data_IF_485518365923
#
_entry.id   IF_485518365923
#
_cell.length_a   1.000
_cell.length_b   1.000
_cell.length_c   1.000
_cell.angle_alpha   90.00
_cell.angle_beta   90.00
_cell.angle_gamma   90.00
#
_symmetry.space_group_name_H-M   'P 1'
#
loop_
_entity.id
_entity.type
_entity.pdbx_description
1 polymer ?
#
# COMPACT_ATOMS: atom_id res chain seq x y z
N UNK A 1 -51.95 74.12 21.74
CA UNK A 1 -50.98 74.23 21.14
C UNK A 1 -49.86 73.44 21.52
N UNK A 2 -49.44 71.74 21.26
CA UNK A 2 -48.58 70.89 22.08
C UNK A 2 -47.35 71.46 20.76
N UNK A 3 -46.10 71.62 21.68
CA UNK A 3 -45.33 72.01 21.24
C UNK A 3 -44.15 70.47 20.89
N UNK A 4 -44.26 69.71 19.99
CA UNK A 4 -42.95 68.20 19.51
C UNK A 4 -41.90 68.80 19.67
N UNK A 5 -40.71 68.82 20.82
CA UNK A 5 -39.57 68.51 21.06
C UNK A 5 -38.94 67.30 20.51
N UNK A 6 -38.28 67.63 19.17
CA UNK A 6 -37.72 66.58 17.92
C UNK A 6 -36.42 66.37 18.95
N UNK A 7 -35.88 65.44 19.06
CA UNK A 7 -34.87 64.91 19.84
C UNK A 7 -33.66 64.88 18.48
N UNK A 8 -32.51 65.78 18.45
CA UNK A 8 -31.78 65.15 17.03
C UNK A 8 -31.18 63.62 17.66
N UNK A 9 -31.04 63.06 16.10
CA UNK A 9 -30.52 61.48 15.92
C UNK A 9 -29.07 61.41 16.51
N UNK A 10 -28.63 61.38 17.05
CA UNK A 10 -26.42 61.19 16.87
C UNK A 10 -26.32 60.34 16.14
N UNK A 11 -26.01 60.84 15.02
CA UNK A 11 -25.16 60.34 14.02
C UNK A 11 -24.07 59.46 14.35
N UNK A 12 -23.88 57.90 14.31
CA UNK A 12 -22.56 57.33 15.18
C UNK A 12 -21.91 57.68 13.97
N UNK A 13 -20.89 57.74 14.20
CA UNK A 13 -19.82 57.87 13.16
C UNK A 13 -19.15 56.51 12.76
N UNK A 14 -19.13 56.24 11.66
CA UNK A 14 -18.70 54.59 10.96
C UNK A 14 -17.34 55.09 10.96
N UNK A 15 -16.67 54.59 11.99
CA UNK A 15 -15.48 54.49 11.63
C UNK A 15 -15.17 53.41 11.08
N UNK A 16 -14.21 53.39 9.73
CA UNK A 16 -13.57 52.61 8.88
C UNK A 16 -12.72 52.40 9.57
N UNK A 17 -12.16 51.12 8.87
CA UNK A 17 -10.89 50.13 8.87
C UNK A 17 -9.83 50.71 8.35
N UNK A 18 -8.74 50.82 9.26
CA UNK A 18 -7.51 51.37 8.51
C UNK A 18 -6.59 50.13 7.86
N UNK A 19 -6.01 50.87 6.53
CA UNK A 19 -5.30 50.09 5.73
C UNK A 19 -3.89 48.91 6.60
N UNK A 20 -3.89 49.85 7.45
CA UNK A 20 -3.21 48.72 8.40
C UNK A 20 -3.45 47.80 9.36
N UNK A 21 -4.75 48.17 10.14
CA UNK A 21 -5.69 47.03 10.42
C UNK A 21 -5.92 45.75 9.48
N UNK A 22 -6.48 46.15 8.41
CA UNK A 22 -6.37 44.77 7.40
C UNK A 22 -5.08 44.21 6.86
N UNK A 23 -4.05 45.02 6.56
CA UNK A 23 -2.54 44.75 6.33
C UNK A 23 -2.49 43.32 7.82
N UNK A 24 -2.69 43.94 8.89
CA UNK A 24 -2.42 43.01 10.08
C UNK A 24 -3.40 41.54 9.65
N UNK A 25 -4.28 41.59 9.58
CA UNK A 25 -5.11 40.52 9.32
C UNK A 25 -4.93 39.56 8.08
N UNK A 26 -4.80 40.34 7.31
CA UNK A 26 -4.34 39.16 5.97
C UNK A 26 -2.84 38.79 6.60
N UNK A 27 -1.79 39.16 7.27
CA UNK A 27 -0.80 38.33 7.52
C UNK A 27 -0.91 37.25 8.63
N UNK A 28 -2.11 37.66 9.56
CA UNK A 28 -2.10 36.29 10.02
C UNK A 28 -2.87 35.72 9.83
N UNK A 29 -3.96 35.57 8.87
CA UNK A 29 -4.36 34.73 8.39
C UNK A 29 -3.13 33.86 7.53
N UNK A 30 -2.76 34.67 6.37
CA UNK A 30 -1.44 33.97 5.73
C UNK A 30 -0.85 32.94 6.44
N UNK A 31 -0.48 33.23 7.82
CA UNK A 31 0.33 32.40 8.74
C UNK A 31 -0.29 30.77 9.22
N UNK A 32 -2.05 31.05 9.76
CA UNK A 32 -2.63 30.03 9.81
C UNK A 32 -3.06 29.80 8.65
N UNK A 33 -3.36 29.82 7.49
CA UNK A 33 -3.01 28.92 6.31
C UNK A 33 -2.12 27.70 5.84
N UNK A 34 -0.75 28.70 6.43
CA UNK A 34 0.49 28.07 6.08
C UNK A 34 0.46 26.97 7.33
N UNK A 35 -0.02 27.16 7.89
CA UNK A 35 0.32 26.52 9.30
C UNK A 35 -0.28 24.87 9.66
N UNK A 36 -1.97 25.31 8.70
CA UNK A 36 -2.60 24.42 8.38
C UNK A 36 -2.10 22.84 6.95
N UNK A 37 -1.60 24.17 6.25
CA UNK A 37 -1.23 22.98 5.34
C UNK A 37 -0.28 22.50 5.67
N UNK A 38 1.20 22.92 6.24
CA UNK A 38 1.83 21.89 7.11
C UNK A 38 1.39 21.02 7.66
N UNK A 39 0.54 20.97 8.82
CA UNK A 39 0.02 20.02 9.71
C UNK A 39 -0.72 18.89 9.42
N UNK A 40 -1.23 18.91 8.07
CA UNK A 40 -1.98 17.99 7.02
C UNK A 40 -1.27 17.03 6.18
N UNK A 41 0.26 17.82 6.15
CA UNK A 41 1.36 16.65 5.15
C UNK A 41 2.09 15.93 6.24
N UNK A 42 2.05 16.53 7.55
CA UNK A 42 3.02 15.75 8.37
C UNK A 42 2.13 14.77 9.08
N UNK A 43 0.42 15.08 9.04
CA UNK A 43 -0.48 13.92 10.03
C UNK A 43 -0.97 12.92 8.52
N UNK A 44 -0.69 13.17 7.53
CA UNK A 44 -0.64 12.28 6.24
C UNK A 44 0.76 11.26 6.41
N UNK A 45 1.96 12.15 6.57
CA UNK A 45 3.00 11.29 6.68
C UNK A 45 2.93 10.30 7.11
N UNK A 46 2.28 10.53 9.33
CA UNK A 46 2.67 9.76 9.97
C UNK A 46 1.17 8.91 9.99
N UNK A 47 0.22 8.95 9.38
CA UNK A 47 -0.57 7.63 8.89
C UNK A 47 0.25 6.96 8.17
N UNK A 48 0.86 7.06 6.82
CA UNK A 48 1.52 6.29 5.54
C UNK A 48 2.82 5.48 6.65
N UNK A 49 3.22 5.88 7.98
CA UNK A 49 4.32 5.13 8.35
C UNK A 49 3.79 4.19 9.07
N UNK A 50 2.38 4.80 10.32
CA UNK A 50 1.57 3.86 10.79
C UNK A 50 1.02 2.55 9.69
N UNK A 51 0.60 2.72 8.90
CA UNK A 51 0.20 1.78 7.85
C UNK A 51 1.28 0.58 7.33
N UNK A 52 2.70 1.14 7.06
CA UNK A 52 3.58 0.69 7.01
C UNK A 52 4.15 -0.43 8.08
N UNK A 53 4.21 0.45 9.56
CA UNK A 53 4.74 0.03 10.58
C UNK A 53 3.45 -1.31 11.59
N UNK A 54 2.33 -0.94 11.33
CA UNK A 54 0.92 -1.27 12.42
C UNK A 54 0.44 -2.04 11.70
N UNK A 55 0.89 -2.65 10.12
CA UNK A 55 -0.13 -3.51 9.34
C UNK A 55 0.88 -4.45 8.55
N UNK A 56 1.87 -3.49 7.24
CA UNK A 56 2.18 -4.53 6.76
C UNK A 56 3.24 -5.26 7.31
N UNK A 57 4.64 -4.07 7.94
CA UNK A 57 5.87 -5.44 8.72
C UNK A 57 5.22 -6.53 10.06
N UNK A 58 3.61 -6.04 10.34
CA UNK A 58 2.94 -7.41 11.24
C UNK A 58 3.07 -8.66 10.27
N UNK A 59 2.02 -8.06 9.08
CA UNK A 59 1.58 -9.31 8.37
C UNK A 59 2.84 -10.01 7.98
N UNK A 60 4.20 -9.30 7.87
CA UNK A 60 5.02 -9.98 7.25
C UNK A 60 6.01 -10.88 8.74
N UNK A 61 6.02 -10.34 10.03
CA UNK A 61 6.34 -11.40 10.76
C UNK A 61 5.37 -12.38 10.83
N UNK A 62 3.69 -11.89 10.82
CA UNK A 62 3.34 -13.11 11.01
C UNK A 62 3.35 -14.63 10.02
N UNK A 63 3.35 -13.89 8.62
CA UNK A 63 3.92 -14.67 7.77
C UNK A 63 5.22 -15.68 7.84
N UNK A 64 6.05 -15.03 8.61
CA UNK A 64 7.81 -15.28 8.98
C UNK A 64 7.81 -16.20 10.00
N UNK A 65 6.53 -16.01 11.42
CA UNK A 65 5.92 -17.13 12.47
C UNK A 65 5.57 -17.99 12.16
N UNK A 66 4.40 -18.14 10.71
CA UNK A 66 3.47 -19.20 9.86
C UNK A 66 4.81 -19.99 9.47
N UNK A 67 5.53 -19.50 9.09
CA UNK A 67 6.60 -20.65 8.08
C UNK A 67 7.74 -20.98 9.24
N UNK A 68 8.33 -20.44 10.13
CA UNK A 68 8.85 -20.81 10.99
C UNK A 68 8.73 -22.17 12.25
N UNK A 69 6.92 -21.90 12.19
CA UNK A 69 6.37 -23.15 12.88
C UNK A 69 5.97 -24.69 12.24
N UNK A 70 5.61 -23.58 10.84
CA UNK A 70 5.22 -25.08 9.79
C UNK A 70 6.38 -25.72 8.97
N UNK A 71 7.34 -25.16 8.86
CA UNK A 71 8.16 -25.07 7.50
C UNK A 71 8.07 -25.12 6.26
N UNK A 72 7.25 -24.65 5.97
CA UNK A 72 6.44 -24.75 4.69
C UNK A 72 5.63 -22.65 4.95
N UNK A 73 5.51 -22.32 3.59
CA UNK A 73 4.77 -21.24 2.64
C UNK A 73 2.90 -21.16 3.31
N UNK A 74 2.24 -19.66 3.99
CA UNK A 74 0.79 -20.14 4.01
C UNK A 74 -0.40 -20.79 2.95
N UNK A 75 -0.29 -21.63 3.35
CA UNK A 75 -1.37 -22.38 2.34
C UNK A 75 -0.51 -23.75 1.46
N UNK A 76 0.26 -23.52 1.93
CA UNK A 76 1.43 -25.03 1.74
C UNK A 76 0.61 -26.39 2.56
N UNK A 77 0.77 -27.45 2.36
CA UNK A 77 0.85 -28.50 3.07
C UNK A 77 1.71 -28.94 3.64
N UNK A 78 1.69 -29.00 5.65
CA UNK A 78 3.00 -29.55 5.84
C UNK A 78 3.93 -30.78 5.30
N UNK A 79 2.17 -31.54 5.84
CA UNK A 79 2.74 -32.80 5.89
C UNK A 79 2.72 -33.49 4.15
N UNK A 80 2.95 -32.98 3.09
CA UNK A 80 2.82 -32.92 1.58
C UNK A 80 3.66 -31.39 0.95
N UNK A 81 4.75 -30.64 1.42
CA UNK A 81 5.36 -29.85 0.81
C UNK A 81 5.07 -29.88 -0.28
N UNK A 82 4.63 -28.41 -1.30
CA UNK A 82 4.98 -28.72 -2.71
C UNK A 82 6.23 -27.52 -2.48
N UNK A 83 6.22 -26.96 -2.22
CA UNK A 83 7.25 -26.31 -2.66
C UNK A 83 8.70 -26.49 -1.37
N UNK A 84 10.01 -27.07 -1.92
CA UNK A 84 11.31 -26.71 -1.41
C UNK A 84 11.90 -25.43 -1.25
N UNK A 85 12.94 -25.30 -0.31
CA UNK A 85 13.88 -24.28 0.02
C UNK A 85 14.26 -23.08 -1.73
N UNK A 86 14.16 -24.24 -2.34
CA UNK A 86 15.06 -23.71 -3.56
C UNK A 86 13.53 -23.49 -5.24
N UNK A 87 12.52 -23.23 -4.51
CA UNK A 87 10.85 -23.12 -5.09
C UNK A 87 10.47 -24.69 -5.94
N UNK A 88 11.61 -25.88 -5.66
CA UNK A 88 10.95 -26.85 -6.27
C UNK A 88 9.69 -27.51 -5.79
N UNK A 89 9.10 -28.29 -6.43
CA UNK A 89 8.19 -29.24 -6.38
C UNK A 89 8.38 -30.61 -5.55
N UNK A 90 8.09 -30.84 -4.42
CA UNK A 90 8.41 -31.95 -3.90
C UNK A 90 7.47 -33.23 -5.01
N UNK A 91 6.43 -33.49 -4.83
CA UNK A 91 5.44 -34.37 -5.87
C UNK A 91 5.62 -34.59 -6.90
N UNK A 92 6.26 -33.62 -7.75
CA UNK A 92 6.20 -33.68 -9.07
C UNK A 92 7.31 -34.63 -9.97
N UNK A 93 8.35 -35.65 -9.65
CA UNK A 93 8.84 -35.82 -10.22
C UNK A 93 10.39 -36.51 -10.24
N UNK A 94 10.84 -37.56 -10.39
CA UNK A 94 12.04 -38.30 -10.83
C UNK A 94 13.15 -36.92 -10.70
N UNK A 95 13.72 -37.33 -9.43
CA UNK A 95 15.26 -36.96 -9.25
C UNK A 95 15.78 -35.14 -9.16
N UNK A 96 14.71 -34.21 -9.51
CA UNK A 96 15.06 -33.26 -9.98
C UNK A 96 16.02 -32.57 -8.69
N UNK A 97 17.46 -31.94 -9.22
CA UNK A 97 18.40 -31.50 -8.95
C UNK A 97 18.19 -30.24 -8.06
N UNK A 98 18.81 -29.41 -7.14
CA UNK A 98 18.76 -27.95 -6.94
C UNK A 98 18.88 -27.14 -8.29
N UNK A 99 18.70 -26.22 -8.06
CA UNK A 99 18.91 -24.95 -9.12
C UNK A 99 18.12 -25.33 -10.30
N UNK A 100 17.27 -26.55 -11.14
CA UNK A 100 16.94 -26.59 -11.96
C UNK A 100 15.72 -25.75 -12.04
N UNK A 101 15.26 -25.32 -13.68
CA UNK A 101 14.27 -24.36 -14.20
C UNK A 101 12.82 -24.72 -13.19
N UNK A 102 12.65 -23.91 -12.82
CA UNK A 102 10.87 -23.29 -12.10
C UNK A 102 9.73 -23.10 -12.65
N UNK A 103 10.09 -23.18 -14.46
CA UNK A 103 9.04 -22.90 -15.00
C UNK A 103 7.54 -23.76 -15.00
N UNK A 104 7.94 -24.95 -14.20
CA UNK A 104 6.94 -26.36 -14.58
C UNK A 104 6.85 -26.73 -13.40
N UNK A 105 7.03 -25.66 -11.94
CA UNK A 105 6.75 -26.09 -10.31
C UNK A 105 5.17 -25.85 -10.46
N UNK A 106 4.75 -26.75 -9.73
CA UNK A 106 3.23 -26.35 -8.91
C UNK A 106 3.08 -25.68 -8.52
N UNK A 107 2.15 -24.73 -8.49
CA UNK A 107 2.46 -23.75 -6.86
C UNK A 107 1.79 -24.14 -6.01
N UNK A 108 2.15 -24.11 -4.44
CA UNK A 108 0.79 -24.68 -3.28
C UNK A 108 -0.32 -23.54 -3.92
N UNK A 109 -1.72 -24.06 -3.84
CA UNK A 109 -2.95 -23.78 -3.47
C UNK A 109 -3.04 -22.08 -3.36
N UNK A 110 -3.49 -21.61 -4.06
CA UNK A 110 -3.31 -20.30 -3.65
C UNK A 110 -4.46 -19.56 -2.33
N UNK A 111 -3.90 -18.97 -1.40
CA UNK A 111 -4.69 -18.27 -0.23
C UNK A 111 -5.24 -17.52 -1.45
N UNK A 112 -4.44 -16.91 -1.75
CA UNK A 112 -5.69 -15.15 -2.86
C UNK A 112 -6.46 -16.14 -3.29
N UNK A 113 -7.82 -15.55 -3.23
CA UNK A 113 -8.77 -15.53 -4.37
C UNK A 113 -8.11 -15.35 -5.30
N UNK A 114 -8.59 -15.38 -6.84
CA UNK A 114 -8.22 -14.85 -8.21
C UNK A 114 -8.56 -13.55 -8.14
N UNK A 115 -7.60 -12.64 -8.25
CA UNK A 115 -7.26 -11.02 -8.52
C UNK A 115 -7.44 -10.63 -7.55
N UNK A 116 -7.06 -8.96 -7.31
CA UNK A 116 -7.20 -8.06 -6.73
C UNK A 116 -8.49 -7.73 -6.49
N UNK A 117 -8.91 -8.07 -5.10
CA UNK A 117 -10.78 -7.27 -5.05
C UNK A 117 -11.03 -7.38 -3.20
N UNK A 118 -11.99 -7.38 -3.48
CA UNK A 118 -12.73 -7.13 -2.06
C UNK A 118 -12.55 -8.29 -1.16
N UNK A 119 -12.47 -9.27 -1.73
CA UNK A 119 -12.51 -10.49 -0.87
C UNK A 119 -11.04 -11.82 -1.36
N UNK A 120 -10.14 -10.77 -1.70
CA UNK A 120 -8.52 -11.26 -2.51
C UNK A 120 -8.64 -12.11 -0.91
N UNK A 121 -8.41 -11.87 0.45
CA UNK A 121 -7.76 -12.85 1.33
C UNK A 121 -8.93 -14.41 1.77
N UNK A 122 -10.01 -14.19 1.00
CA UNK A 122 -10.68 -15.23 0.97
C UNK A 122 -10.98 -16.80 -0.39
N UNK A 123 -10.06 -17.36 0.25
CA UNK A 123 -10.04 -18.57 -0.80
C UNK A 123 -11.46 -18.93 -1.20
N UNK A 124 -11.18 -19.38 -2.77
CA UNK A 124 -12.38 -20.08 -3.41
C UNK A 124 -12.00 -21.10 -2.69
N UNK A 125 -11.28 -21.79 -2.28
CA UNK A 125 -11.19 -23.19 -1.55
C UNK A 125 -11.45 -23.05 -0.37
N UNK A 126 -12.29 -24.00 0.20
CA UNK A 126 -12.55 -24.26 2.03
C UNK A 126 -11.26 -24.60 2.06
N UNK A 127 -11.65 -24.40 3.52
CA UNK A 127 -9.78 -24.33 4.53
C UNK A 127 -8.65 -23.22 4.11
N UNK A 128 -8.46 -22.47 3.22
CA UNK A 128 -7.26 -21.82 2.54
C UNK A 128 -7.67 -20.38 2.79
N UNK A 129 -8.69 -19.88 3.65
CA UNK A 129 -8.42 -18.44 4.21
C UNK A 129 -7.72 -17.62 5.02
N UNK A 130 -7.02 -17.02 4.80
CA UNK A 130 -5.62 -16.59 5.11
C UNK A 130 -6.20 -16.16 6.94
N UNK A 131 -7.18 -16.14 6.98
CA UNK A 131 -7.41 -15.10 8.60
C UNK A 131 -7.45 -16.53 9.21
N UNK A 132 -8.20 -17.93 8.67
CA UNK A 132 -8.46 -19.39 9.49
C UNK A 132 -6.99 -20.04 9.33
N UNK A 133 -6.41 -20.22 8.28
CA UNK A 133 -4.98 -20.59 8.45
C UNK A 133 -3.87 -20.38 9.40
N UNK A 134 -4.09 -18.91 9.85
CA UNK A 134 -3.00 -18.14 10.83
C UNK A 134 -3.26 -18.41 12.26
N UNK A 135 -4.85 -18.11 12.38
CA UNK A 135 -5.79 -18.37 13.35
C UNK A 135 -5.12 -20.10 14.00
N UNK A 136 -5.76 -20.93 13.24
CA UNK A 136 -5.67 -22.61 13.21
C UNK A 136 -3.89 -22.85 13.83
N UNK A 137 -2.86 -22.10 12.61
CA UNK A 137 -1.71 -21.85 13.22
C UNK A 137 -0.97 -21.47 14.61
N UNK A 138 -2.22 -20.87 15.04
CA UNK A 138 -2.40 -20.33 16.63
C UNK A 138 -0.95 -18.94 16.43
N UNK A 139 -1.20 -18.12 15.11
CA UNK A 139 -0.60 -16.96 15.34
C UNK A 139 -1.42 -15.65 15.48
N UNK A 140 -0.77 -14.68 16.24
CA UNK A 140 -1.32 -13.44 16.72
C UNK A 140 -1.50 -12.47 15.01
N UNK A 141 -2.46 -12.19 14.95
CA UNK A 141 -3.03 -11.63 13.50
C UNK A 141 -2.77 -9.89 13.66
N UNK A 142 -2.30 -9.25 12.99
CA UNK A 142 -2.35 -7.79 12.67
C UNK A 142 -3.55 -7.22 12.92
N UNK A 143 -3.76 -6.15 13.81
CA UNK A 143 -4.65 -5.47 13.99
C UNK A 143 -5.21 -4.86 12.83
N UNK A 144 -6.17 -5.08 12.18
CA UNK A 144 -7.17 -4.82 10.52
C UNK A 144 -8.40 -3.77 11.37
N UNK A 145 -8.50 -4.13 10.30
CA UNK A 145 -10.60 -3.57 10.35
C UNK A 145 -11.69 -3.85 11.59
N UNK A 146 -11.33 -5.00 11.85
CA UNK A 146 -12.04 -5.58 12.89
C UNK A 146 -12.31 -7.11 12.92
N UNK A 147 -12.50 -7.44 13.81
CA UNK A 147 -11.91 -9.09 14.07
C UNK A 147 -13.05 -9.71 12.47
N UNK A 148 -12.24 -10.49 12.32
CA UNK A 148 -12.35 -11.44 10.81
C UNK A 148 -12.02 -10.86 9.36
N UNK A 149 -11.69 -9.61 9.80
CA UNK A 149 -11.02 -8.29 8.60
C UNK A 149 -9.36 -7.60 9.37
N UNK A 150 -9.01 -8.52 9.56
CA UNK A 150 -7.45 -8.34 10.11
C UNK A 150 -6.19 -8.10 8.77
N UNK A 151 -7.29 -8.72 7.35
CA UNK A 151 -6.32 -8.54 6.41
C UNK A 151 -6.58 -7.32 6.09
N UNK A 152 -7.07 -6.26 6.22
CA UNK A 152 -8.28 -5.12 5.99
C UNK A 152 -7.60 -3.94 6.51
N UNK A 153 -7.03 -2.33 5.91
CA UNK A 153 -6.89 -1.32 6.77
C UNK A 153 -7.63 -0.37 6.04
N UNK A 154 -7.62 0.31 6.73
CA UNK A 154 -8.78 1.77 6.55
C UNK A 154 -7.88 2.87 6.51
N UNK A 155 -6.98 3.44 5.44
CA UNK A 155 -6.72 5.11 5.88
C UNK A 155 -7.05 5.85 4.94
N UNK A 156 -6.48 7.02 4.92
CA UNK A 156 -7.06 8.40 4.23
C UNK A 156 -6.14 8.70 3.27
N UNK A 157 -6.54 8.87 1.75
CA UNK A 157 -5.64 9.48 0.63
C UNK A 157 -5.31 10.50 1.10
N UNK A 158 -4.67 11.14 -0.40
CA UNK A 158 -4.11 12.71 0.09
C UNK A 158 -5.27 13.83 0.07
N UNK A 159 -6.48 13.46 0.01
CA UNK A 159 -7.36 14.46 -0.38
C UNK A 159 -8.80 14.29 0.98
N UNK A 160 -8.05 13.38 1.71
CA UNK A 160 -8.56 12.68 3.14
C UNK A 160 -9.90 11.74 2.35
N UNK A 161 -10.24 10.69 1.28
CA UNK A 161 -10.98 10.14 1.13
C UNK A 161 -10.50 9.08 1.57
N UNK A 162 -11.54 7.74 2.41
CA UNK A 162 -11.22 6.67 3.13
C UNK A 162 -11.21 5.58 1.89
N UNK A 163 -10.03 4.68 2.07
CA UNK A 163 -9.23 4.11 1.13
C UNK A 163 -9.16 2.85 2.04
N UNK A 164 -8.94 1.69 1.65
CA UNK A 164 -8.76 0.61 1.95
C UNK A 164 -7.37 -0.53 1.64
N UNK A 165 -7.00 -0.88 2.12
CA UNK A 165 -5.53 -1.58 1.99
C UNK A 165 -6.23 -3.20 2.17
N UNK A 166 -6.13 -3.85 1.32
CA UNK A 166 -6.10 -5.36 1.30
C UNK A 166 -4.41 -6.28 1.26
N UNK A 167 -4.10 -7.53 2.21
CA UNK A 167 -2.85 -8.07 2.26
C UNK A 167 -3.50 -9.90 1.98
N UNK A 168 -3.10 -10.21 0.82
CA UNK A 168 -2.95 -11.55 1.10
C UNK A 168 -1.78 -12.49 0.18
N UNK A 169 -1.31 -13.85 0.92
CA UNK A 169 0.25 -14.18 0.35
C UNK A 169 -0.32 -14.93 -0.53
N UNK A 170 0.86 -15.23 -2.34
CA UNK A 170 0.33 -16.18 -3.12
C UNK A 170 2.18 -16.39 -3.40
N UNK A 171 2.26 -17.39 -4.53
CA UNK A 171 3.58 -17.66 -5.24
C UNK A 171 2.68 -17.19 -6.66
N UNK A 172 4.58 -16.46 -7.03
CA UNK A 172 4.35 -16.17 -8.61
C UNK A 172 5.74 -16.88 -8.72
N UNK A 173 4.92 -17.13 -10.05
CA UNK A 173 5.84 -18.33 -10.96
C UNK A 173 6.93 -17.39 -11.39
N UNK A 174 7.77 -18.29 -11.67
CA UNK A 174 9.16 -17.80 -12.39
C UNK A 174 8.02 -17.02 -13.77
N UNK A 175 9.16 -15.89 -13.91
CA UNK A 175 9.11 -15.03 -15.28
C UNK A 175 7.86 -13.96 -14.78
N UNK A 176 6.97 -13.94 -13.37
CA UNK A 176 6.38 -12.90 -13.07
C UNK A 176 7.19 -11.49 -13.17
N UNK A 177 6.61 -10.44 -13.50
CA UNK A 177 7.45 -9.31 -13.96
C UNK A 177 7.35 -8.58 -12.56
N UNK A 178 6.51 -8.47 -11.24
CA UNK A 178 6.62 -8.10 -10.54
C UNK A 178 7.63 -8.81 -8.88
N UNK A 179 8.18 -10.02 -10.48
CA UNK A 179 9.40 -10.79 -9.13
C UNK A 179 8.63 -12.49 -8.85
N UNK A 180 9.28 -13.33 -8.52
CA UNK A 180 9.22 -15.03 -8.88
C UNK A 180 9.47 -15.13 -7.00
N UNK A 181 8.81 -16.38 -6.23
CA UNK A 181 8.39 -16.47 -5.19
C UNK A 181 7.22 -16.38 -4.64
N UNK A 182 7.66 -16.38 -3.31
CA UNK A 182 6.38 -16.02 -2.24
C UNK A 182 6.26 -14.44 -2.26
N UNK A 183 5.00 -14.10 -2.29
CA UNK A 183 4.83 -12.61 -2.04
C UNK A 183 3.70 -12.31 -1.60
N UNK A 184 3.57 -11.40 -0.84
CA UNK A 184 2.67 -10.36 0.27
C UNK A 184 1.71 -9.27 -1.49
N UNK A 185 0.98 -10.01 -1.51
CA UNK A 185 -0.24 -9.00 -2.40
C UNK A 185 -0.62 -7.78 -1.52
N UNK A 186 -0.83 -6.38 -1.82
CA UNK A 186 -1.11 -5.67 -1.24
C UNK A 186 -1.97 -4.90 -2.51
N UNK A 187 -3.53 -4.87 -2.15
CA UNK A 187 -4.31 -4.04 -2.99
C UNK A 187 -5.05 -2.80 -2.36
N UNK A 188 -5.16 -2.05 -3.00
CA UNK A 188 -5.92 -0.52 -2.55
C UNK A 188 -5.01 0.59 -2.42
N UNK A 189 -3.93 0.58 -2.67
CA UNK A 189 -2.53 1.34 -2.45
C UNK A 189 -2.96 2.77 -3.41
N UNK A 190 -2.81 3.93 -2.91
CA UNK A 190 -2.94 5.08 -3.83
C UNK A 190 -1.56 5.21 -4.08
N UNK A 191 -1.11 5.45 -5.70
CA UNK A 191 0.23 5.77 -5.66
C UNK A 191 1.38 6.66 -4.90
N UNK A 192 0.55 7.26 -4.33
CA UNK A 192 1.89 8.43 -3.52
C UNK A 192 1.68 7.36 -1.71
N UNK A 193 0.72 6.78 -1.57
CA UNK A 193 0.82 5.89 0.16
C UNK A 193 2.06 4.32 -0.72
N UNK A 194 1.75 4.41 -1.71
CA UNK A 194 2.39 3.19 -2.48
C UNK A 194 4.51 3.52 -2.57
N UNK A 195 4.28 4.28 -3.16
CA UNK A 195 5.59 5.57 -3.40
C UNK A 195 5.97 5.59 -1.70
N UNK A 196 5.33 6.07 -0.85
CA UNK A 196 6.28 6.47 0.96
C UNK A 196 6.08 4.97 1.43
N UNK A 197 6.00 3.80 0.93
CA UNK A 197 5.52 2.19 1.20
C UNK A 197 7.28 1.92 0.62
N UNK A 198 7.25 2.03 -0.56
CA UNK A 198 7.84 1.33 -1.52
C UNK A 198 9.87 2.40 -1.04
N UNK A 199 9.75 3.68 -0.38
CA UNK A 199 10.76 4.73 -0.03
C UNK A 199 11.11 3.93 1.23
N UNK A 200 9.76 3.91 1.96
CA UNK A 200 10.12 3.20 3.73
C UNK A 200 10.40 1.85 3.56
N UNK A 201 10.53 1.11 2.80
CA UNK A 201 11.30 -0.32 2.50
C UNK A 201 12.21 -0.97 1.84
N UNK A 202 12.48 -0.09 0.88
CA UNK A 202 13.67 -0.34 -0.15
C UNK A 202 14.11 0.65 -0.23
N UNK A 203 13.85 2.12 0.30
CA UNK A 203 14.98 3.40 0.27
C UNK A 203 14.76 4.22 -0.90
N UNK A 204 13.84 3.16 -2.02
CA UNK A 204 13.72 4.00 -3.43
C UNK A 204 12.14 3.97 -3.48
N UNK A 205 11.66 5.18 -3.79
CA UNK A 205 9.98 5.52 -4.49
C UNK A 205 9.99 4.92 -6.00
N UNK A 206 10.75 4.18 -6.53
CA UNK A 206 9.73 3.37 -7.52
C UNK A 206 9.12 2.12 -7.68
N UNK A 207 8.56 1.65 -8.49
CA UNK A 207 7.58 0.83 -9.00
C UNK A 207 8.29 -0.82 -9.38
N UNK A 208 9.51 -0.41 -9.75
CA UNK A 208 9.96 -1.43 -10.08
C UNK A 208 11.23 -2.21 -9.92
N UNK A 209 11.97 -1.87 -8.97
CA UNK A 209 13.28 -2.27 -8.28
C UNK A 209 13.27 -2.67 -6.83
N UNK A 210 13.86 -3.93 -6.81
CA UNK A 210 13.71 -4.01 -4.86
C UNK A 210 12.82 -5.06 -4.71
N UNK A 211 12.70 -5.16 -3.28
CA UNK A 211 11.59 -6.28 -2.67
C UNK A 211 10.19 -5.70 -2.89
N UNK A 212 9.75 -4.84 -2.86
CA UNK A 212 8.38 -3.85 -3.00
C UNK A 212 8.02 -3.37 -4.87
N UNK A 213 7.51 -3.87 -5.53
CA UNK A 213 7.11 -3.58 -6.44
C UNK A 213 5.73 -3.23 -6.98
N UNK A 214 5.04 -3.00 -8.05
CA UNK A 214 3.62 -2.84 -8.81
C UNK A 214 3.67 -4.02 -9.56
N UNK A 215 2.36 -4.68 -9.38
CA UNK A 215 2.23 -6.15 -10.04
C UNK A 215 2.22 -5.75 -11.30
N UNK A 216 2.46 -6.61 -12.10
CA UNK A 216 3.14 -6.23 -13.78
C UNK A 216 3.90 -5.34 -14.15
N UNK A 217 4.69 -5.04 -13.46
CA UNK A 217 5.92 -3.97 -14.16
C UNK A 217 6.89 -4.96 -13.92
N UNK A 218 7.53 -5.16 -14.96
CA UNK A 218 9.31 -5.71 -14.79
C UNK A 218 10.18 -5.29 -14.39
N UNK A 219 11.26 -5.83 -13.64
CA UNK A 219 11.64 -5.35 -13.05
C UNK A 219 12.92 -5.16 -14.41
N UNK A 220 13.17 -3.72 -14.34
CA UNK A 220 13.94 -2.67 -15.06
C UNK A 220 13.64 -3.17 -16.70
N UNK A 221 13.69 -2.59 -17.19
CA UNK A 221 13.93 -3.52 -18.77
C UNK A 221 15.54 -3.22 -19.26
N UNK A 222 15.93 -4.67 -18.95
CA UNK A 222 16.92 -4.58 -19.47
C UNK A 222 17.47 -5.13 -21.21
N UNK A 223 16.86 -4.23 -21.77
CA UNK A 223 16.88 -4.48 -23.07
C UNK A 223 17.79 -3.43 -23.56
N UNK A 224 19.40 -4.11 -24.03
CA UNK A 224 20.12 -3.27 -24.12
C UNK A 224 21.25 -2.29 -23.32
N UNK A 225 21.38 -2.83 -22.39
CA UNK A 225 22.80 -2.70 -21.35
C UNK A 225 22.39 -1.61 -20.62
N UNK A 226 21.80 -0.10 -20.65
CA UNK A 226 21.66 0.77 -19.69
C UNK A 226 20.77 0.84 -19.14
N UNK A 227 20.89 1.55 -17.82
CA UNK A 227 20.49 2.12 -16.85
C UNK A 227 18.71 1.74 -17.10
N UNK A 228 18.14 0.79 -16.53
CA UNK A 228 16.73 0.99 -16.31
C UNK A 228 16.23 2.29 -15.86
N UNK A 229 15.52 2.68 -16.29
CA UNK A 229 14.43 3.83 -16.31
C UNK A 229 13.62 3.12 -14.72
N UNK A 230 13.68 4.15 -13.58
CA UNK A 230 12.86 3.83 -12.55
C UNK A 230 11.29 4.14 -12.93
N UNK A 231 10.69 3.56 -12.58
CA UNK A 231 9.25 3.98 -12.95
C UNK A 231 8.59 3.75 -11.86
N UNK A 232 7.51 5.26 -11.95
CA UNK A 232 7.02 5.36 -11.07
C UNK A 232 5.71 4.63 -10.74
N UNK A 233 4.92 4.77 -9.43
CA UNK A 233 3.68 4.23 -8.85
C UNK A 233 2.62 5.02 -9.78
N UNK A 234 1.96 4.55 -10.75
CA UNK A 234 0.75 4.74 -11.68
C UNK A 234 0.10 3.96 -12.19
N UNK A 235 -1.24 4.14 -12.41
CA UNK A 235 -2.23 3.01 -13.22
C UNK A 235 -1.51 2.73 -14.49
N UNK A 236 -1.03 3.36 -15.08
CA UNK A 236 -0.53 3.56 -16.63
C UNK A 236 1.28 2.71 -16.42
N UNK A 237 1.78 2.74 -15.60
CA UNK A 237 3.32 2.49 -15.02
C UNK A 237 4.06 2.99 -16.29
N UNK A 238 3.78 3.79 -17.00
CA UNK A 238 4.65 4.49 -18.61
C UNK A 238 5.58 5.31 -17.96
N UNK A 239 5.44 5.89 -17.07
CA UNK A 239 6.21 7.52 -16.73
C UNK A 239 7.52 7.07 -15.64
N UNK A 240 8.78 7.56 -15.87
CA UNK A 240 10.28 7.52 -15.19
C UNK A 240 9.87 8.30 -14.24
N UNK A 241 10.14 8.59 -12.85
CA UNK A 241 9.88 8.81 -11.38
C UNK A 241 10.61 10.59 -11.92
N UNK A 242 11.63 10.19 -12.83
CA UNK A 242 12.31 11.87 -13.36
C UNK A 242 11.97 12.08 -14.44
N UNK A 243 10.93 11.81 -15.19
CA UNK A 243 10.47 12.41 -16.21
C UNK A 243 9.21 13.36 -16.16
N UNK A 244 9.32 14.48 -16.92
CA UNK A 244 8.74 15.53 -16.89
C UNK A 244 7.30 15.38 -17.80
N UNK A 245 6.75 14.12 -17.61
CA UNK A 245 5.38 13.83 -18.31
C UNK A 245 4.42 13.59 -16.84
N UNK A 246 3.00 14.57 -16.52
CA UNK A 246 2.37 14.60 -15.18
C UNK A 246 1.74 13.12 -15.38
N UNK A 247 2.03 12.68 -14.61
CA UNK A 247 1.39 10.79 -14.91
C UNK A 247 -0.05 11.01 -14.23
N UNK A 248 -1.05 10.49 -15.41
CA UNK A 248 -2.35 10.25 -15.31
C UNK A 248 -2.94 8.91 -14.70
N UNK A 249 -2.69 9.58 -13.33
CA UNK A 249 -2.79 7.80 -12.12
C UNK A 249 -2.82 8.48 -11.03
N UNK A 250 -2.51 9.36 -10.77
CA UNK A 250 -2.37 10.29 -9.21
C UNK A 250 -3.71 10.57 -8.83
N UNK A 251 -4.84 10.57 -9.53
CA UNK A 251 -6.08 10.46 -8.89
C UNK A 251 -6.23 9.54 -7.62
N UNK A 252 -6.68 10.11 -6.88
CA UNK A 252 -7.08 9.16 -5.98
C UNK A 252 -7.98 8.46 -5.73
N UNK A 253 -8.27 8.67 -6.94
CA UNK A 253 -9.45 7.24 -7.19
C UNK A 253 -9.07 6.17 -7.71
N UNK A 254 -7.64 6.16 -7.91
CA UNK A 254 -6.95 4.97 -9.14
C UNK A 254 -6.37 4.16 -7.95
N UNK A 255 -6.03 3.23 -7.88
CA UNK A 255 -5.08 2.10 -6.75
C UNK A 255 -4.83 1.27 -7.47
N UNK A 256 -3.52 0.86 -7.04
CA UNK A 256 -2.27 0.04 -7.62
C UNK A 256 -2.10 -0.90 -6.82
N UNK A 257 -1.77 -1.96 -7.49
CA UNK A 257 -1.41 -3.64 -6.48
C UNK A 257 0.32 -3.27 -6.56
N UNK A 258 0.67 -4.16 -5.27
CA UNK A 258 1.32 -4.25 -5.22
C UNK A 258 2.46 -5.48 -4.84
N UNK A 259 3.41 -5.71 -5.15
CA UNK A 259 3.86 -7.31 -4.56
C UNK A 259 5.00 -7.00 -3.39
N UNK A 260 5.04 -7.14 -2.45
CA UNK A 260 6.12 -7.42 -1.37
C UNK A 260 6.80 -8.68 -1.30
N UNK A 261 7.88 -9.51 -1.81
CA UNK A 261 8.68 -10.34 -1.70
C UNK A 261 8.88 -10.69 -0.82
N UNK A 262 8.62 -11.55 -0.13
CA UNK A 262 8.96 -12.51 0.96
C UNK A 262 10.25 -13.02 1.31
N UNK A 263 11.46 -13.46 1.72
CA UNK A 263 12.08 -13.91 2.12
C UNK A 263 12.43 -15.63 1.78
N UNK A 264 11.42 -16.08 1.67
CA UNK A 264 11.51 -17.59 1.78
C UNK A 264 10.65 -18.10 1.15
#
# INVERSE_FOLDING_TARGET
MKSRNSYPASKRGQQGFTLVEMAVVLIVIGMIISAVMIGRDVQRNAEYVRVRQVFLNQWAEAYNAYYQRFGVSVGDDPAMPRKMINGRNFTGSNGVISGGNMSNVTPPPAVCSNGAGANMARAAQAGMDLITLMREAGIELPPGRGAGREDRYAYQDSNGNPQEIQVCFQWNTPGTPSGSGNVMVITGLTPDLARSLSSGLKGTADANTGVFRQEGVAHGNMSGGVTAGTLDWSVNNTAAITGTTAQTGEDQVATVVAHYKMNQ
#
